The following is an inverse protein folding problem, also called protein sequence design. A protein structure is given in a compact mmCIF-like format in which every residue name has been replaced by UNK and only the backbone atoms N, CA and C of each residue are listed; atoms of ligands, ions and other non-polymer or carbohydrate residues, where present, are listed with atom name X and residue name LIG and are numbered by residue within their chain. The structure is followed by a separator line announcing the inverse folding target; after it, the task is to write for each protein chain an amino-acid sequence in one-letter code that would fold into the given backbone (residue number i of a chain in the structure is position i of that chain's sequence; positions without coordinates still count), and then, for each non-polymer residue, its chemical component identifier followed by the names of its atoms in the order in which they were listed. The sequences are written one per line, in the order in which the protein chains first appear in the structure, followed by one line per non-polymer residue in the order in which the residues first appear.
data_IF_885390199186
#
_entry.id   IF_885390199186
#
_cell.length_a   1.000
_cell.length_b   1.000
_cell.length_c   1.000
_cell.angle_alpha   90.00
_cell.angle_beta   90.00
_cell.angle_gamma   90.00
#
_symmetry.space_group_name_H-M   'P 1'
#
loop_
_entity.id
_entity.type
_entity.pdbx_description
1 polymer ?
#
# COMPACT_ATOMS: atom_id res chain seq x y z
N UNK A 1 1.33 3.26 9.38
CA UNK A 1 0.45 2.91 8.16
C UNK A 1 -1.25 2.67 9.16
N UNK A 2 -1.08 1.68 9.89
CA UNK A 2 -2.12 1.70 10.95
C UNK A 2 -2.51 2.74 11.49
N UNK A 3 -1.75 3.46 12.11
CA UNK A 3 -2.38 5.04 12.56
C UNK A 3 -2.90 6.11 11.77
N UNK A 4 -2.30 5.76 10.68
CA UNK A 4 -2.81 6.59 9.26
C UNK A 4 -4.42 6.33 9.04
N UNK A 5 -4.69 5.01 8.91
CA UNK A 5 -6.08 4.56 8.46
C UNK A 5 -6.66 4.36 9.94
N UNK A 6 -6.03 4.52 11.09
CA UNK A 6 -7.19 4.74 12.02
C UNK A 6 -7.76 6.23 12.11
N UNK A 7 -6.97 7.27 11.84
CA UNK A 7 -6.84 8.53 11.93
C UNK A 7 -8.53 8.54 10.94
N UNK A 8 -8.21 8.58 9.73
CA UNK A 8 -8.82 8.16 8.51
C UNK A 8 -10.57 7.77 9.16
N UNK A 9 -10.24 6.22 9.63
CA UNK A 9 -11.83 5.96 10.35
C UNK A 9 -12.72 6.43 11.18
N UNK A 10 -11.71 6.73 12.47
CA UNK A 10 -12.17 7.97 13.31
C UNK A 10 -12.57 9.17 12.92
N UNK A 11 -11.94 9.78 11.77
CA UNK A 11 -12.79 11.25 11.25
C UNK A 11 -14.06 10.87 10.67
N UNK A 12 -13.68 9.86 9.50
CA UNK A 12 -14.78 9.71 8.79
C UNK A 12 -16.26 9.07 9.76
N UNK A 13 -16.09 8.47 10.82
CA UNK A 13 -16.96 8.15 11.21
C UNK A 13 -17.58 8.86 12.15
N UNK A 14 -16.68 10.09 12.73
CA UNK A 14 -17.36 11.39 13.27
C UNK A 14 -18.27 11.90 12.28
N UNK A 15 -17.98 12.05 11.06
CA UNK A 15 -18.57 12.91 10.33
C UNK A 15 -19.63 12.60 9.56
N UNK A 16 -20.13 10.90 9.23
CA UNK A 16 -21.12 10.13 9.06
C UNK A 16 -22.05 9.84 10.10
N UNK A 17 -21.81 10.66 11.36
CA UNK A 17 -22.70 10.17 12.52
C UNK A 17 -22.67 9.03 13.17
N UNK A 18 -21.77 7.81 12.78
CA UNK A 18 -21.48 6.42 13.27
C UNK A 18 -20.68 5.23 12.17
N UNK A 19 -20.86 4.30 13.20
CA UNK A 19 -20.08 3.37 12.50
C UNK A 19 -21.25 2.36 11.54
N UNK A 20 -22.71 2.36 12.09
CA UNK A 20 -23.87 1.85 11.58
C UNK A 20 -24.01 2.74 10.26
N UNK A 21 -24.01 3.75 9.82
CA UNK A 21 -24.23 4.64 9.00
C UNK A 21 -23.51 4.10 7.55
N UNK A 22 -22.22 4.03 7.64
CA UNK A 22 -20.90 3.36 7.04
C UNK A 22 -21.36 2.41 5.96
N UNK A 23 -21.85 1.47 7.34
CA UNK A 23 -22.37 0.23 7.05
C UNK A 23 -23.52 -0.31 6.13
N UNK A 24 -24.46 0.99 7.17
CA UNK A 24 -25.33 0.72 5.74
C UNK A 24 -25.36 1.48 3.96
N UNK A 25 -24.75 2.14 3.91
CA UNK A 25 -23.93 3.04 3.16
C UNK A 25 -23.52 1.90 2.07
N UNK A 26 -22.86 1.40 2.81
CA UNK A 26 -22.14 0.13 1.85
C UNK A 26 -22.76 -0.92 1.34
N UNK A 27 -24.16 -1.35 2.38
CA UNK A 27 -24.78 -2.38 1.97
C UNK A 27 -25.86 -1.62 0.95
N UNK A 28 -26.15 -0.51 0.95
CA UNK A 28 -27.25 -0.38 -0.62
C UNK A 28 -26.28 0.03 -1.52
N UNK A 29 -24.97 0.17 -1.38
CA UNK A 29 -24.15 0.70 -2.64
C UNK A 29 -23.74 -0.98 -3.48
N UNK A 30 -24.42 -2.33 -2.44
CA UNK A 30 -23.75 -3.42 -3.04
C UNK A 30 -22.41 -3.63 -2.90
N UNK A 31 -21.99 -3.19 -1.98
CA UNK A 31 -20.67 -3.43 -1.65
C UNK A 31 -19.79 -4.28 -1.42
N UNK A 32 -20.78 -5.13 -0.02
CA UNK A 32 -20.96 -5.71 1.26
C UNK A 32 -21.42 -7.22 0.57
N UNK A 33 -20.55 -7.64 -0.68
CA UNK A 33 -21.02 -8.87 -1.52
C UNK A 33 -19.73 -10.09 -0.57
N UNK A 34 -20.14 -10.29 0.24
CA UNK A 34 -19.47 -11.58 1.26
C UNK A 34 -18.96 -12.73 0.32
N UNK A 35 -20.27 -13.58 -0.42
CA UNK A 35 -20.25 -14.56 -0.38
C UNK A 35 -20.90 -14.73 -2.17
N UNK A 36 -19.88 -14.19 -2.57
CA UNK A 36 -19.72 -14.77 -4.51
C UNK A 36 -19.14 -15.80 -4.97
N UNK A 37 -19.54 -17.01 -4.82
CA UNK A 37 -19.26 -18.45 -5.28
C UNK A 37 -18.88 -18.74 -6.68
N UNK A 38 -19.04 -17.84 -7.50
CA UNK A 38 -18.82 -17.89 -8.61
C UNK A 38 -18.03 -17.99 -9.16
N UNK A 39 -17.63 -19.71 -9.89
CA UNK A 39 -16.26 -20.05 -10.38
C UNK A 39 -15.88 -19.39 -11.93
N UNK A 40 -16.64 -18.37 -12.03
CA UNK A 40 -16.18 -17.63 -13.37
C UNK A 40 -14.46 -16.93 -13.59
N UNK A 41 -13.71 -17.45 -13.80
CA UNK A 41 -12.47 -16.93 -14.10
C UNK A 41 -11.90 -15.48 -14.50
N UNK A 42 -13.23 -15.05 -15.19
CA UNK A 42 -12.97 -13.61 -15.29
C UNK A 42 -13.67 -12.65 -14.35
N UNK A 43 -14.06 -13.08 -13.31
CA UNK A 43 -14.90 -12.53 -12.11
C UNK A 43 -13.49 -12.05 -11.02
N UNK A 44 -12.84 -10.96 -10.93
CA UNK A 44 -11.85 -11.01 -10.33
C UNK A 44 -11.97 -10.81 -9.01
N UNK A 45 -12.49 -10.92 -8.07
CA UNK A 45 -13.21 -10.86 -6.75
C UNK A 45 -14.24 -11.93 -6.13
N UNK A 46 -13.79 -12.90 -6.15
CA UNK A 46 -15.07 -14.23 -5.89
C UNK A 46 -14.59 -14.85 -4.52
N UNK A 47 -15.08 -15.86 -3.80
CA UNK A 47 -14.59 -16.55 -2.71
C UNK A 47 -13.50 -17.46 -3.25
N UNK A 48 -13.37 -18.18 -4.20
CA UNK A 48 -12.56 -18.66 -4.45
C UNK A 48 -10.80 -18.35 -5.34
N UNK A 49 -11.43 -17.14 -5.60
CA UNK A 49 -10.18 -16.28 -5.39
C UNK A 49 -8.99 -15.50 -4.09
N UNK A 50 -10.04 -15.42 -3.40
CA UNK A 50 -9.57 -14.86 -2.46
C UNK A 50 -9.03 -16.54 -1.34
N UNK A 51 -9.62 -17.26 -0.98
CA UNK A 51 -9.08 -18.52 -0.93
C UNK A 51 -8.13 -19.70 -1.30
N UNK A 52 -8.42 -19.96 -2.88
CA UNK A 52 -6.98 -20.66 -3.48
C UNK A 52 -5.93 -19.17 -3.53
N UNK A 53 -6.51 -18.20 -4.45
CA UNK A 53 -5.29 -17.40 -4.96
C UNK A 53 -4.64 -16.20 -3.46
N UNK A 54 -5.43 -16.00 -2.13
CA UNK A 54 -4.90 -15.26 -1.13
C UNK A 54 -4.12 -16.18 -0.45
N UNK A 55 -4.69 -18.01 -0.37
CA UNK A 55 -3.40 -18.71 0.59
C UNK A 55 -2.31 -19.23 -0.15
N UNK A 56 -2.08 -19.04 -1.93
CA UNK A 56 -1.04 -19.31 -2.64
C UNK A 56 0.01 -17.71 -2.52
N UNK A 57 -0.48 -16.82 -2.38
CA UNK A 57 -0.05 -15.50 -2.60
C UNK A 57 0.78 -15.84 -0.65
N UNK A 58 -0.10 -15.83 -0.01
CA UNK A 58 0.36 -15.59 1.17
C UNK A 58 1.83 -16.85 1.54
N UNK A 59 1.26 -18.59 1.03
CA UNK A 59 2.30 -19.07 1.27
C UNK A 59 3.76 -19.02 0.20
N UNK A 60 3.61 -18.32 -0.78
CA UNK A 60 4.96 -17.72 -1.84
C UNK A 60 5.57 -16.77 -0.93
N UNK A 61 4.92 -15.95 -0.22
CA UNK A 61 5.31 -14.60 0.40
C UNK A 61 6.19 -14.70 1.89
N UNK A 62 5.56 -15.35 2.38
CA UNK A 62 6.46 -15.87 3.39
C UNK A 62 6.99 -17.39 3.24
N UNK A 63 7.03 -18.42 2.26
CA UNK A 63 7.79 -19.34 1.88
C UNK A 63 9.17 -19.46 1.39
N UNK A 64 8.60 -18.01 0.83
CA UNK A 64 10.03 -18.58 -0.77
C UNK A 64 10.73 -17.14 -0.76
N UNK A 65 10.17 -15.69 -0.54
CA UNK A 65 10.38 -14.38 -0.39
C UNK A 65 11.82 -14.36 0.28
N UNK A 66 13.25 -13.99 -0.40
CA UNK A 66 14.37 -14.29 0.62
C UNK A 66 14.19 -13.18 1.74
N UNK A 67 13.48 -11.85 1.98
CA UNK A 67 13.50 -11.39 3.29
C UNK A 67 12.80 -12.01 4.58
N UNK A 68 11.93 -12.98 4.08
CA UNK A 68 10.90 -13.27 5.50
C UNK A 68 11.81 -14.42 5.51
N UNK A 69 12.45 -15.58 4.39
CA UNK A 69 13.38 -16.65 5.18
C UNK A 69 15.09 -15.87 6.15
N UNK A 70 15.42 -14.78 5.57
CA UNK A 70 16.29 -13.99 6.21
C UNK A 70 16.13 -13.79 7.70
N UNK A 71 14.58 -13.30 7.95
CA UNK A 71 13.83 -12.87 8.91
C UNK A 71 14.15 -14.05 10.07
N UNK A 72 13.64 -15.52 9.56
CA UNK A 72 13.35 -16.49 10.41
C UNK A 72 15.02 -17.39 10.60
N UNK A 73 15.65 -17.02 9.73
CA UNK A 73 17.28 -17.37 9.78
C UNK A 73 17.79 -16.77 11.21
N UNK A 74 17.45 -14.95 11.05
CA UNK A 74 18.38 -14.53 12.32
C UNK A 74 17.59 -14.40 13.67
N UNK A 75 16.64 -15.75 14.14
CA UNK A 75 16.42 -16.07 15.22
C UNK A 75 16.73 -16.89 15.85
N UNK A 76 17.04 -16.91 16.90
CA UNK A 76 17.73 -17.97 18.08
C UNK A 76 17.31 -19.15 18.14
N UNK A 77 15.99 -18.97 18.02
CA UNK A 77 15.64 -20.49 18.09
C UNK A 77 14.22 -20.87 17.28
N UNK A 78 14.11 -21.73 16.89
CA UNK A 78 12.47 -22.25 16.09
C UNK A 78 11.13 -21.77 16.95
N UNK A 79 11.38 -21.48 17.89
CA UNK A 79 10.08 -21.46 18.84
C UNK A 79 9.91 -19.64 19.15
N UNK A 80 11.14 -18.97 18.75
CA UNK A 80 11.10 -18.07 18.43
C UNK A 80 10.79 -16.95 16.82
N UNK A 81 11.11 -17.64 16.24
CA UNK A 81 10.72 -17.95 14.74
C UNK A 81 9.50 -17.43 13.94
N UNK A 82 8.91 -18.52 14.59
CA UNK A 82 7.33 -18.96 14.55
C UNK A 82 6.50 -17.96 15.87
N UNK A 83 7.08 -17.35 16.86
CA UNK A 83 6.42 -16.59 17.78
C UNK A 83 6.65 -15.26 16.84
N UNK A 84 7.35 -14.77 16.15
CA UNK A 84 7.64 -13.57 15.66
C UNK A 84 7.08 -13.46 13.93
N UNK A 85 6.78 -14.70 13.15
CA UNK A 85 5.98 -14.57 12.15
C UNK A 85 4.06 -15.06 12.59
N UNK A 86 3.79 -15.16 13.77
CA UNK A 86 2.54 -14.83 14.69
C UNK A 86 2.17 -13.69 14.49
N UNK A 87 3.05 -12.78 15.22
CA UNK A 87 2.85 -11.58 15.80
C UNK A 87 2.85 -10.65 13.90
N UNK A 88 3.89 -10.73 13.46
CA UNK A 88 3.76 -10.49 12.14
C UNK A 88 2.69 -10.95 11.26
N UNK A 89 1.78 -11.50 11.89
CA UNK A 89 0.62 -12.17 10.63
C UNK A 89 -0.65 -11.42 11.54
N UNK A 90 -0.39 -11.35 12.58
CA UNK A 90 -1.37 -10.69 13.17
C UNK A 90 -1.42 -9.25 12.83
N UNK A 91 -0.24 -8.87 12.86
CA UNK A 91 -0.08 -7.14 12.07
C UNK A 91 -0.63 -6.76 11.62
N UNK A 92 -0.40 -7.75 10.10
CA UNK A 92 -0.96 -7.69 8.83
C UNK A 92 -2.32 -7.32 8.85
N UNK A 93 -3.12 -8.98 9.51
CA UNK A 93 -4.47 -9.03 9.83
C UNK A 93 -5.03 -7.70 9.97
N UNK A 94 -4.37 -7.02 10.65
CA UNK A 94 -4.94 -6.09 11.98
C UNK A 94 -4.53 -4.68 10.61
N UNK A 95 -3.75 -4.91 9.82
CA UNK A 95 -3.57 -3.89 8.62
C UNK A 95 -5.18 -3.94 7.71
N UNK A 96 -4.82 -5.02 7.34
CA UNK A 96 -6.00 -5.29 6.37
C UNK A 96 -7.45 -5.23 6.60
N UNK A 97 -7.96 -5.72 7.87
CA UNK A 97 -8.90 -4.43 8.40
C UNK A 97 -9.17 -2.88 8.37
N UNK A 98 -7.93 -2.86 8.85
CA UNK A 98 -8.46 -1.08 8.62
C UNK A 98 -8.58 -0.82 7.17
N UNK A 99 -7.47 -1.49 6.23
CA UNK A 99 -7.73 -0.70 4.95
C UNK A 99 -9.33 -0.97 4.52
N UNK A 100 -9.93 -2.25 4.47
CA UNK A 100 -11.19 -2.68 4.39
C UNK A 100 -12.25 -1.38 4.59
N UNK A 101 -12.14 -1.26 5.94
CA UNK A 101 -12.69 0.01 6.81
C UNK A 101 -12.66 1.12 6.18
N UNK A 102 -11.18 1.36 6.13
CA UNK A 102 -11.36 2.68 5.28
C UNK A 102 -11.51 2.94 4.34
N UNK A 103 -11.77 1.96 3.25
CA UNK A 103 -12.01 1.94 2.23
C UNK A 103 -14.08 1.68 1.87
N UNK A 104 -14.42 1.61 3.02
CA UNK A 104 -16.02 1.82 3.04
C UNK A 104 -15.94 2.92 3.51
N UNK A 105 -15.46 3.48 4.46
CA UNK A 105 -15.31 4.68 5.12
C UNK A 105 -15.35 5.75 3.57
N UNK A 106 -14.39 5.80 3.29
CA UNK A 106 -14.10 6.21 1.59
C UNK A 106 -15.69 6.43 0.69
N UNK A 107 -15.62 5.21 0.72
CA UNK A 107 -17.37 5.09 -0.32
C UNK A 107 -18.23 5.73 0.20
N UNK A 108 -19.19 5.64 1.36
CA UNK A 108 -19.67 6.31 2.45
C UNK A 108 -19.71 7.55 2.03
N UNK A 109 -18.64 8.52 2.53
CA UNK A 109 -18.36 9.79 2.24
C UNK A 109 -18.33 10.18 0.73
N UNK A 110 -17.93 9.56 -0.02
CA UNK A 110 -18.06 9.86 -1.47
C UNK A 110 -19.19 9.16 -2.57
N UNK A 111 -20.49 8.53 -1.48
CA UNK A 111 -21.28 8.35 -2.11
C UNK A 111 -22.25 9.11 -3.20
N UNK A 112 -22.54 10.37 -2.73
CA UNK A 112 -22.91 11.26 -3.59
C UNK A 112 -22.17 12.30 -4.39
N UNK A 113 -20.97 12.50 -4.24
CA UNK A 113 -20.25 13.28 -4.96
C UNK A 113 -18.78 12.77 -4.94
N UNK A 114 -18.76 11.59 -5.83
CA UNK A 114 -17.59 11.18 -6.19
C UNK A 114 -16.31 12.03 -6.99
N UNK A 115 -15.46 12.75 -6.78
CA UNK A 115 -14.38 13.43 -7.29
C UNK A 115 -13.77 13.05 -8.32
N UNK A 116 -13.74 11.45 -8.38
CA UNK A 116 -13.40 10.47 -9.85
C UNK A 116 -14.26 10.74 -10.71
N UNK A 117 -15.54 10.49 -10.69
CA UNK A 117 -16.54 10.49 -11.86
C UNK A 117 -16.74 12.13 -12.08
N UNK A 118 -16.93 13.01 -11.10
CA UNK A 118 -17.11 14.81 -11.71
C UNK A 118 -15.17 14.84 -12.07
N UNK A 119 -14.47 14.09 -12.38
CA UNK A 119 -13.24 14.28 -13.55
C UNK A 119 -12.19 15.41 -12.82
N UNK A 120 -12.32 15.51 -10.93
CA UNK A 120 -11.62 16.30 -10.48
C UNK A 120 -10.45 15.44 -10.36
N UNK A 121 -10.57 14.21 -10.16
CA UNK A 121 -9.43 13.20 -10.05
C UNK A 121 -8.88 12.44 -11.15
N UNK A 122 -7.18 12.24 -11.71
CA UNK A 122 -7.01 11.45 -12.80
C UNK A 122 -7.19 9.58 -12.77
N UNK A 123 -7.03 9.19 -11.32
CA UNK A 123 -6.82 8.39 -10.70
C UNK A 123 -7.52 7.33 -9.72
N UNK A 124 -8.22 6.75 -9.37
CA UNK A 124 -8.95 6.27 -8.64
C UNK A 124 -8.07 5.52 -7.49
N UNK A 125 -6.71 5.49 -7.17
CA UNK A 125 -5.47 5.63 -6.17
C UNK A 125 -4.71 6.82 -5.49
N UNK A 126 -5.79 8.14 -6.48
CA UNK A 126 -6.07 9.49 -5.45
C UNK A 126 -7.04 9.97 -4.99
N UNK A 127 -7.83 8.82 -4.81
CA UNK A 127 -9.16 9.13 -3.58
C UNK A 127 -9.05 8.99 -2.80
N UNK A 128 -8.19 8.16 -2.06
CA UNK A 128 -7.86 8.16 -0.51
C UNK A 128 -7.10 9.18 0.24
N UNK A 129 -6.10 9.78 -0.65
CA UNK A 129 -5.29 11.04 -0.01
C UNK A 129 -5.97 12.00 -0.35
N UNK A 130 -6.89 12.55 -1.50
CA UNK A 130 -7.74 13.33 -0.89
C UNK A 130 -9.25 13.05 -0.51
N UNK A 131 -9.82 12.61 -0.04
CA UNK A 131 -10.93 11.97 1.48
C UNK A 131 -9.67 12.43 2.55
N UNK A 132 -7.97 12.15 2.95
CA UNK A 132 -7.68 12.58 3.47
C UNK A 132 -7.51 14.00 4.17
N UNK A 133 -6.99 14.78 2.57
CA UNK A 133 -6.96 15.99 2.99
C UNK A 133 -8.12 16.96 3.22
N UNK A 134 -9.37 16.64 2.39
CA UNK A 134 -10.80 16.76 3.10
C UNK A 134 -11.04 16.80 4.08
N UNK A 135 -11.37 15.57 4.85
CA UNK A 135 -11.42 15.55 6.19
C UNK A 135 -10.68 15.89 7.10
N UNK A 136 -9.39 15.79 6.44
CA UNK A 136 -8.54 15.98 7.68
C UNK A 136 -7.81 17.49 7.89
N UNK A 137 -8.22 18.34 7.15
CA UNK A 137 -7.88 19.82 7.34
C UNK A 137 -8.32 20.60 7.73
N UNK A 138 -8.73 20.34 9.08
CA UNK A 138 -9.19 20.64 10.60
C UNK A 138 -7.90 20.53 11.65
N UNK A 139 -7.07 20.24 11.07
CA UNK A 139 -5.84 20.02 12.34
C UNK A 139 -4.81 19.90 11.09
N UNK A 140 -4.04 21.01 10.79
CA UNK A 140 -2.66 21.49 9.78
C UNK A 140 -2.11 20.27 10.57
N UNK A 141 -1.22 19.90 9.73
CA UNK A 141 -0.09 18.12 10.14
C UNK A 141 -0.82 17.16 9.82
N UNK A 142 -1.99 17.02 10.19
CA UNK A 142 -2.73 15.48 10.15
C UNK A 142 -2.03 14.39 8.88
N UNK A 143 -2.92 15.48 7.50
CA UNK A 143 -3.37 14.89 5.97
C UNK A 143 -1.34 14.35 5.80
N UNK A 144 -0.58 15.57 6.28
CA UNK A 144 1.00 15.44 6.03
C UNK A 144 1.74 14.02 6.70
N UNK A 145 1.11 14.05 8.10
CA UNK A 145 1.40 12.73 9.02
C UNK A 145 1.01 11.45 8.55
N UNK A 146 -0.63 11.18 7.51
CA UNK A 146 -0.89 10.69 6.97
C UNK A 146 -0.24 10.15 5.60
N UNK A 147 0.20 10.97 4.81
CA UNK A 147 1.24 10.69 3.64
C UNK A 147 2.33 10.12 4.00
N UNK A 148 3.28 10.87 4.73
CA UNK A 148 4.54 10.03 5.49
C UNK A 148 3.85 9.07 6.13
N UNK A 149 3.10 8.75 6.47
CA UNK A 149 2.99 7.14 6.98
C UNK A 149 2.82 6.22 5.98
N UNK A 150 1.99 6.54 5.17
CA UNK A 150 2.01 5.58 3.61
C UNK A 150 3.34 5.34 2.59
N UNK A 151 4.16 7.08 2.39
CA UNK A 151 5.35 6.96 1.93
C UNK A 151 6.18 5.69 2.89
N UNK A 152 6.51 5.47 4.38
CA UNK A 152 7.53 5.73 5.05
C UNK A 152 7.51 3.70 4.87
N UNK A 153 5.80 3.04 4.89
CA UNK A 153 5.58 1.98 4.95
C UNK A 153 5.80 1.28 3.21
N UNK A 154 5.47 2.00 2.35
CA UNK A 154 5.69 1.73 0.66
C UNK A 154 7.54 1.75 0.83
N UNK A 155 8.12 2.98 1.23
CA UNK A 155 9.33 2.63 1.04
C UNK A 155 10.21 1.52 2.05
N UNK A 156 9.57 1.14 3.01
CA UNK A 156 10.06 -0.09 3.94
C UNK A 156 10.06 -1.25 3.34
N UNK A 157 8.94 -1.34 2.23
CA UNK A 157 8.73 -2.93 1.67
C UNK A 157 9.60 -2.75 0.69
N UNK A 158 9.98 -1.45 -0.33
CA UNK A 158 10.83 -1.88 -1.39
C UNK A 158 12.08 -1.89 -1.10
N UNK A 159 12.37 -1.27 0.51
CA UNK A 159 13.83 -1.22 0.99
C UNK A 159 13.91 -2.71 0.95
N UNK A 160 13.43 -3.33 1.67
CA UNK A 160 13.08 -4.88 1.96
C UNK A 160 13.60 -5.77 0.78
N UNK A 161 12.25 -5.48 -0.87
CA UNK A 161 12.65 -6.47 -1.94
C UNK A 161 14.20 -6.05 -2.53
N UNK A 162 14.65 -4.49 -2.66
CA UNK A 162 16.51 -4.45 -2.68
C UNK A 162 17.04 -4.78 -1.87
N UNK A 163 17.33 -5.35 -1.00
CA UNK A 163 18.00 -6.33 0.07
C UNK A 163 18.23 -7.49 -0.22
N UNK A 164 16.96 -8.01 -0.69
CA UNK A 164 16.43 -9.32 -0.78
C UNK A 164 16.70 -9.76 -2.40
N UNK A 165 16.28 -8.87 -3.19
CA UNK A 165 16.67 -9.19 -4.54
C UNK A 165 18.63 -9.37 -4.82
N UNK A 166 19.12 -8.21 -3.91
CA UNK A 166 21.00 -8.06 -3.81
C UNK A 166 21.20 -9.38 -3.23
N UNK A 167 21.19 -9.88 -2.00
CA UNK A 167 21.19 -11.10 -1.16
C UNK A 167 21.00 -12.46 -2.03
N UNK A 168 20.29 -12.57 -3.18
CA UNK A 168 19.97 -13.44 -3.85
C UNK A 168 20.67 -13.52 -4.96
N UNK A 169 21.29 -12.44 -5.58
CA UNK A 169 22.18 -12.34 -6.71
C UNK A 169 23.48 -12.90 -6.08
N UNK A 170 23.51 -12.22 -4.80
CA UNK A 170 25.07 -12.24 -4.31
C UNK A 170 25.30 -14.36 -4.48
N UNK A 171 24.47 -14.65 -3.51
CA UNK A 171 24.25 -16.35 -3.15
C UNK A 171 24.05 -17.13 -4.26
N UNK A 172 23.08 -17.00 -5.56
CA UNK A 172 22.94 -17.38 -6.60
C UNK A 172 23.89 -17.58 -7.42
N UNK A 173 24.09 -16.04 -7.79
CA UNK A 173 24.56 -16.28 -9.43
C UNK A 173 26.23 -15.67 -8.91
N UNK A 174 26.83 -15.15 -7.91
CA UNK A 174 28.01 -14.66 -7.85
C UNK A 174 28.93 -15.94 -7.06
N UNK A 175 28.40 -16.24 -5.65
CA UNK A 175 29.20 -17.34 -5.25
C UNK A 175 29.30 -18.41 -5.78
N UNK A 176 28.71 -19.20 -6.72
CA UNK A 176 28.71 -20.26 -7.07
C UNK A 176 30.19 -20.50 -8.72
N UNK A 177 29.99 -19.10 -8.82
CA UNK A 177 31.33 -18.56 -9.82
C UNK A 177 32.73 -17.92 -9.53
N UNK A 178 32.25 -17.33 -8.00
CA UNK A 178 33.45 -17.01 -7.46
C UNK A 178 33.69 -16.74 -6.27
N UNK A 179 35.06 -17.70 -6.10
CA UNK A 179 35.16 -17.64 -4.26
C UNK A 179 35.70 -16.36 -3.88
N UNK A 180 35.05 -15.69 -3.36
CA UNK A 180 35.33 -14.24 -2.39
C UNK A 180 34.93 -14.38 -1.24
N UNK A 181 35.74 -13.57 -0.03
CA UNK A 181 35.48 -13.51 1.52
C UNK A 181 34.18 -12.74 1.50
N UNK A 182 33.75 -13.63 2.70
CA UNK A 182 32.57 -12.86 3.16
C UNK A 182 32.23 -11.49 3.29
N UNK A 183 33.37 -11.03 3.65
CA UNK A 183 33.26 -8.99 3.43
C UNK A 183 33.42 -8.27 1.85
N UNK A 184 33.65 -9.27 0.99
CA UNK A 184 33.75 -9.36 -0.49
C UNK A 184 32.24 -9.39 -0.77
N UNK A 185 31.96 -10.69 -0.64
CA UNK A 185 30.39 -10.46 -1.04
C UNK A 185 28.81 -9.66 0.24
N UNK A 186 29.23 -8.99 1.23
CA UNK A 186 28.85 -8.20 1.31
C UNK A 186 28.86 -6.96 1.12
N UNK A 187 30.34 -5.99 0.58
CA UNK A 187 30.73 -5.02 -0.26
C UNK A 187 30.05 -5.22 -1.53
N UNK A 188 29.93 -6.30 -2.06
CA UNK A 188 29.20 -6.33 -3.12
C UNK A 188 27.36 -6.37 -3.49
N UNK A 189 27.31 -7.21 -2.12
CA UNK A 189 26.00 -6.89 -2.01
C UNK A 189 24.92 -5.55 -1.46
N UNK A 190 25.94 -4.70 -0.80
CA UNK A 190 25.75 -3.44 -0.85
C UNK A 190 25.72 -2.55 -2.10
N UNK A 191 26.98 -2.58 -2.95
CA UNK A 191 26.89 -1.80 -4.46
C UNK A 191 25.73 -2.34 -5.08
N UNK A 192 25.34 -3.47 -4.94
CA UNK A 192 24.58 -3.94 -6.16
C UNK A 192 22.67 -3.43 -5.83
N UNK A 193 22.43 -3.44 -4.42
CA UNK A 193 21.27 -2.63 -3.70
C UNK A 193 21.13 -1.17 -4.04
N UNK A 194 22.60 -0.38 -3.58
CA UNK A 194 22.58 0.85 -4.00
C UNK A 194 22.37 0.89 -5.88
N UNK A 195 23.03 0.25 -6.90
CA UNK A 195 22.72 0.33 -7.89
C UNK A 195 21.47 0.50 -8.43
N UNK A 196 20.74 -0.46 -7.95
CA UNK A 196 19.18 -0.88 -8.51
C UNK A 196 18.59 0.26 -7.81
N UNK A 197 18.43 0.72 -6.44
CA UNK A 197 17.85 1.62 -6.02
C UNK A 197 18.45 2.82 -6.84
N UNK A 198 19.29 3.40 -7.34
CA UNK A 198 20.14 4.31 -8.51
C UNK A 198 18.99 4.33 -9.63
N UNK A 199 18.76 2.98 -10.52
CA UNK A 199 18.85 2.77 -11.60
C UNK A 199 17.10 3.20 -11.59
N UNK A 200 16.29 2.44 -10.57
CA UNK A 200 14.72 3.04 -9.83
C UNK A 200 14.92 4.08 -10.30
N UNK A 201 15.42 4.90 -9.56
CA UNK A 201 15.64 6.26 -9.30
C UNK A 201 15.46 7.16 -10.58
N UNK A 202 16.26 6.94 -11.43
CA UNK A 202 16.76 7.15 -12.58
C UNK A 202 15.97 6.99 -13.63
N UNK A 203 14.99 6.01 -13.54
CA UNK A 203 13.83 5.59 -14.48
C UNK A 203 12.70 6.29 -14.08
N UNK A 204 12.41 6.18 -12.67
CA UNK A 204 11.22 7.46 -12.09
C UNK A 204 11.92 8.91 -12.74
N UNK A 205 12.71 9.06 -12.64
CA UNK A 205 12.96 10.53 -12.73
C UNK A 205 12.78 10.93 -14.28
N UNK A 206 13.19 10.09 -15.40
CA UNK A 206 12.82 9.94 -16.44
C UNK A 206 11.33 9.82 -16.87
N UNK A 207 10.73 8.96 -16.30
CA UNK A 207 9.01 8.96 -16.36
C UNK A 207 8.49 10.29 -15.75
N UNK A 208 8.67 10.93 -14.55
CA UNK A 208 8.36 12.22 -13.70
C UNK A 208 8.71 13.17 -14.99
N UNK A 209 9.57 13.26 -15.75
CA UNK A 209 10.12 14.60 -16.68
C UNK A 209 8.82 14.29 -17.99
N UNK A 210 8.25 13.07 -18.24
CA UNK A 210 7.22 13.01 -19.25
C UNK A 210 5.73 13.20 -18.67
N UNK A 211 5.56 12.84 -17.53
CA UNK A 211 3.83 13.30 -16.73
C UNK A 211 3.57 14.22 -15.30
N UNK A 212 4.79 15.13 -15.70
CA UNK A 212 4.99 16.39 -14.43
C UNK A 212 3.59 17.46 -15.20
N UNK A 213 2.81 17.23 -15.40
CA UNK A 213 1.82 18.13 -16.26
C UNK A 213 0.61 18.08 -14.64
N UNK A 214 0.97 18.20 -13.54
CA UNK A 214 0.48 18.22 -12.40
C UNK A 214 0.83 19.46 -11.60
N UNK A 215 -0.05 20.75 -11.71
CA UNK A 215 -0.15 22.24 -10.97
C UNK A 215 0.11 23.19 -11.40
N UNK A 216 -0.50 23.30 -12.78
CA UNK A 216 0.06 24.83 -13.48
C UNK A 216 -2.21 25.66 -13.65
N UNK A 217 -2.22 24.05 -13.99
CA UNK A 217 -3.92 24.72 -14.88
C UNK A 217 -5.09 24.82 -13.90
N UNK A 218 -4.89 24.80 -12.23
CA UNK A 218 -5.60 25.07 -11.54
C UNK A 218 -5.93 26.25 -10.49
N UNK A 219 -4.82 27.23 -11.37
CA UNK A 219 -4.68 28.61 -10.28
C UNK A 219 -4.78 29.78 -11.56
N UNK A 220 -5.67 29.38 -12.69
CA UNK A 220 -6.21 30.38 -13.63
C UNK A 220 -7.42 30.48 -14.06
N UNK A 221 -8.35 30.29 -13.61
CA UNK A 221 -10.29 30.53 -13.65
C UNK A 221 -10.80 30.91 -12.38
N UNK A 222 -10.41 32.03 -12.29
CA UNK A 222 -11.23 32.71 -11.30
C UNK A 222 -11.28 34.01 -11.85
N UNK A 223 -12.31 33.99 -13.25
CA UNK A 223 -12.92 35.12 -13.23
C UNK A 223 -14.52 35.76 -12.84
N UNK A 224 -13.69 36.96 -12.22
CA UNK A 224 -15.31 37.25 -11.22
C UNK A 224 -16.39 38.29 -11.83
N UNK A 225 -16.08 37.82 -13.47
CA UNK A 225 -17.60 38.37 -14.14
C UNK A 225 -18.59 37.98 -14.38
N UNK A 226 -19.47 36.82 -14.06
CA UNK A 226 -20.39 36.49 -14.22
C UNK A 226 -21.16 35.75 -13.31
N UNK A 227 -21.54 36.94 -12.61
CA UNK A 227 -22.45 36.88 -11.12
C UNK A 227 -23.03 38.38 -11.14
N UNK A 228 -24.06 39.10 -12.22
CA UNK A 228 -24.48 40.13 -12.53
C UNK A 228 -26.08 39.84 -12.94
#
# INVERSE_FOLDING_TARGET
MLSGFLAVIIKAVIIQGGFSVIFSDAQQGGRLNFWDFDVNPLRRHTFWTFVIGGTSICSAVYGVTPTAVQRYIACRSVTQARLALYINLLGIWACFVCIVFAGLSLYSVYKDCDPWTAGLISSPDQLMPNLVTDILTVNPGLPGLFLAAVYSGSLSTVSSLINGLAAVTVEDLIKPYFRRSDRQLLVISKALSESVAFLLWARLHRHGRTGIGFGRDAAGRTDPSRLS
#
